data_IF_408003042646
#
_entry.id   IF_408003042646
#
_cell.length_a   1.000
_cell.length_b   1.000
_cell.length_c   1.000
_cell.angle_alpha   90.00
_cell.angle_beta   90.00
_cell.angle_gamma   90.00
#
_symmetry.space_group_name_H-M   'P 1'
#
loop_
_entity.id
_entity.type
_entity.pdbx_description
1 polymer ?
#
# COMPACT_ATOMS: atom_id res chain seq x y z
N UNK A 1 22.03 18.27 18.38
CA UNK A 1 21.70 18.00 17.09
C UNK A 1 19.82 17.42 16.72
N UNK A 2 19.20 17.90 17.25
CA UNK A 2 17.92 17.80 16.58
C UNK A 2 18.33 17.05 15.16
N UNK A 3 17.34 15.80 14.80
CA UNK A 3 17.45 15.70 13.34
C UNK A 3 16.51 16.22 12.96
N UNK A 4 16.48 16.55 11.59
CA UNK A 4 15.31 17.39 10.81
C UNK A 4 14.15 16.30 10.83
N UNK A 5 12.76 16.58 11.63
CA UNK A 5 11.68 16.75 11.78
C UNK A 5 11.13 17.05 10.17
N UNK A 6 11.14 16.09 9.64
CA UNK A 6 10.30 16.19 8.03
C UNK A 6 9.15 16.00 8.83
N UNK A 7 8.16 17.07 9.21
CA UNK A 7 7.08 17.21 9.60
C UNK A 7 6.24 17.66 8.41
N UNK A 8 6.52 16.38 7.42
CA UNK A 8 5.34 16.65 6.44
C UNK A 8 3.75 16.42 7.14
N UNK A 9 2.95 17.59 7.61
CA UNK A 9 1.85 17.42 7.92
C UNK A 9 1.10 17.52 6.79
N UNK A 10 -0.21 16.62 7.25
CA UNK A 10 -1.28 17.25 6.22
C UNK A 10 -1.62 18.69 5.72
N UNK A 11 -1.69 18.75 4.62
CA UNK A 11 -1.31 20.33 4.21
C UNK A 11 -0.29 21.26 3.67
N UNK A 12 0.55 20.10 3.99
CA UNK A 12 2.15 20.53 3.54
C UNK A 12 2.07 20.42 1.92
N UNK A 13 2.67 21.64 1.00
CA UNK A 13 2.66 21.42 0.02
C UNK A 13 3.24 20.56 -0.96
N UNK A 14 4.13 20.08 -0.21
CA UNK A 14 5.38 18.99 -0.83
C UNK A 14 4.85 17.33 -0.50
N UNK A 15 3.49 17.38 -0.30
CA UNK A 15 2.64 15.99 -0.08
C UNK A 15 2.01 15.55 -0.87
N UNK A 16 2.26 14.56 -1.82
CA UNK A 16 1.94 14.50 -3.05
C UNK A 16 0.83 12.84 -3.15
N UNK A 17 0.27 12.54 -3.65
CA UNK A 17 -1.07 11.51 -3.45
C UNK A 17 0.35 10.47 -4.27
N UNK A 18 -0.38 8.99 -3.92
CA UNK A 18 0.43 8.22 -4.72
C UNK A 18 -0.44 7.75 -5.64
N UNK A 19 0.09 8.57 -7.13
CA UNK A 19 -0.54 8.40 -8.81
C UNK A 19 -0.07 7.30 -9.48
N UNK A 20 0.67 5.65 -8.53
CA UNK A 20 1.58 4.85 -9.24
C UNK A 20 0.00 3.91 -9.94
N UNK A 21 0.54 3.12 -10.43
CA UNK A 21 -0.68 2.84 -11.93
C UNK A 21 -1.96 1.87 -11.42
N UNK A 22 -2.86 2.31 -11.86
CA UNK A 22 -3.93 1.68 -11.90
C UNK A 22 -4.22 0.42 -13.23
N UNK A 23 -4.42 -0.42 -12.46
CA UNK A 23 -4.75 -1.64 -13.78
C UNK A 23 -5.90 -2.48 -12.87
N UNK A 24 -6.39 -3.34 -13.34
CA UNK A 24 -7.24 -4.48 -13.06
C UNK A 24 -6.40 -5.58 -12.11
N UNK A 25 -6.95 -5.05 -10.41
CA UNK A 25 -6.33 -6.01 -9.32
C UNK A 25 -6.54 -7.55 -9.21
N UNK A 26 -5.69 -8.32 -9.38
CA UNK A 26 -5.71 -9.79 -9.23
C UNK A 26 -5.59 -9.94 -8.03
N UNK A 27 -5.72 -11.24 -7.63
CA UNK A 27 -5.50 -12.00 -6.29
C UNK A 27 -3.66 -12.61 -6.11
N UNK A 28 -3.87 -12.90 -7.52
CA UNK A 28 -2.47 -13.99 -7.97
C UNK A 28 -1.98 -13.57 -9.05
N UNK A 29 -0.37 -13.12 -9.19
CA UNK A 29 0.15 -12.96 -10.34
C UNK A 29 1.39 -13.60 -10.53
N UNK A 30 1.72 -14.08 -11.59
CA UNK A 30 3.87 -14.09 -11.26
C UNK A 30 4.05 -14.93 -10.04
N UNK A 31 3.12 -16.02 -9.62
CA UNK A 31 3.89 -16.89 -8.70
C UNK A 31 3.77 -16.35 -7.14
N UNK A 32 3.25 -14.82 -7.48
CA UNK A 32 2.90 -14.02 -6.32
C UNK A 32 1.54 -14.03 -5.94
N UNK A 33 0.88 -14.42 -4.65
CA UNK A 33 -0.49 -14.51 -3.51
C UNK A 33 -0.38 -12.81 -2.80
N UNK A 34 -1.30 -12.07 -3.48
CA UNK A 34 -1.88 -11.10 -2.24
C UNK A 34 -3.49 -11.23 -1.21
N UNK A 35 -3.55 -11.06 0.00
CA UNK A 35 -4.69 -11.46 0.87
C UNK A 35 -4.53 -10.69 1.65
N UNK A 36 -6.15 -10.21 1.60
CA UNK A 36 -6.43 -9.44 3.49
C UNK A 36 -6.54 -10.38 4.68
N UNK A 37 -6.28 -10.39 5.44
CA UNK A 37 -6.69 -11.35 6.55
C UNK A 37 -8.31 -11.56 6.81
N UNK A 38 -8.97 -10.07 6.52
CA UNK A 38 -10.25 -10.21 6.40
C UNK A 38 -11.34 -9.01 5.13
N UNK A 39 -12.16 -9.60 4.52
CA UNK A 39 -12.92 -9.14 3.76
C UNK A 39 -13.62 -8.02 3.76
N UNK A 40 -13.72 -7.57 5.33
CA UNK A 40 -14.93 -6.64 5.96
C UNK A 40 -14.39 -6.12 7.44
N UNK A 41 -13.78 -5.12 7.74
CA UNK A 41 -13.73 -4.50 8.94
C UNK A 41 -14.69 -3.54 9.26
N UNK A 42 -14.34 -2.79 10.29
CA UNK A 42 -15.14 -1.59 10.71
C UNK A 42 -13.67 -0.56 11.02
N UNK A 43 -13.95 0.62 10.88
CA UNK A 43 -13.13 1.65 11.28
C UNK A 43 -12.20 1.90 12.16
N UNK A 44 -11.32 1.61 12.37
CA UNK A 44 -10.00 1.79 13.81
C UNK A 44 -10.24 -0.19 14.05
N UNK A 45 -10.70 -1.08 12.70
CA UNK A 45 -9.98 -2.60 13.16
C UNK A 45 -8.69 -2.66 12.65
N UNK A 46 -8.21 -3.58 13.14
CA UNK A 46 -7.01 -4.22 12.16
C UNK A 46 -6.81 -4.92 11.38
N UNK A 47 -6.26 -5.32 10.42
CA UNK A 47 -6.29 -5.44 9.07
C UNK A 47 -4.54 -6.04 8.43
N UNK A 48 -4.38 -7.02 7.99
CA UNK A 48 -2.99 -7.41 7.52
C UNK A 48 -3.10 -7.80 6.46
N UNK A 49 -2.20 -6.99 5.66
CA UNK A 49 -2.06 -7.71 4.33
C UNK A 49 -1.02 -8.44 3.65
N UNK A 50 -1.52 -9.28 3.58
CA UNK A 50 0.29 -10.29 3.14
C UNK A 50 0.45 -10.85 1.76
N UNK A 51 1.12 -10.65 1.24
CA UNK A 51 1.97 -10.42 -0.05
C UNK A 51 2.78 -12.16 0.35
N UNK A 52 3.07 -13.01 -0.30
CA UNK A 52 3.67 -14.59 -0.31
C UNK A 52 3.99 -15.15 -1.69
N UNK A 53 5.21 -15.48 -1.56
CA UNK A 53 5.63 -16.20 -2.91
C UNK A 53 5.46 -17.66 -2.72
N UNK A 54 3.71 -17.95 -3.70
CA UNK A 54 3.72 -19.40 -3.92
C UNK A 54 4.02 -19.91 -4.86
N UNK A 55 5.12 -20.03 -5.63
CA UNK A 55 5.64 -20.66 -6.69
C UNK A 55 7.31 -21.45 -5.75
N UNK A 56 7.56 -22.68 -6.22
CA UNK A 56 8.53 -22.88 -6.14
C UNK A 56 9.88 -22.36 -6.35
N UNK A 57 9.81 -21.30 -7.02
CA UNK A 57 10.79 -20.61 -7.27
C UNK A 57 11.27 -19.51 -6.56
N UNK A 58 11.97 -18.44 -6.68
CA UNK A 58 12.43 -17.29 -6.04
C UNK A 58 12.19 -16.29 -7.17
N UNK A 59 10.89 -15.21 -6.45
CA UNK A 59 10.63 -14.34 -7.13
C UNK A 59 11.07 -13.00 -7.15
N UNK A 60 11.37 -11.71 -7.84
CA UNK A 60 11.96 -10.56 -7.72
C UNK A 60 10.97 -9.84 -8.07
N UNK A 61 11.18 -8.99 -6.56
CA UNK A 61 9.53 -8.19 -6.36
C UNK A 61 10.21 -6.20 -5.81
N UNK A 62 9.79 -5.32 -6.27
CA UNK A 62 10.33 -4.36 -5.74
C UNK A 62 9.81 -3.90 -4.38
N UNK A 63 11.22 -3.16 -3.49
CA UNK A 63 10.78 -2.96 -1.82
C UNK A 63 9.50 -3.47 -1.55
N UNK A 64 9.22 -3.46 -0.01
CA UNK A 64 7.69 -3.50 1.06
C UNK A 64 7.17 -2.35 1.02
N UNK A 65 7.84 -1.19 0.70
CA UNK A 65 7.31 0.51 0.35
C UNK A 65 6.08 0.59 -0.88
N UNK A 66 6.53 -0.30 -2.06
CA UNK A 66 5.59 -0.20 -3.22
C UNK A 66 4.57 -0.64 -2.94
N UNK A 67 3.71 -0.10 -1.87
CA UNK A 67 1.88 -0.30 -1.66
C UNK A 67 1.17 1.20 -1.78
N UNK A 68 -0.08 0.95 -2.21
CA UNK A 68 -1.10 1.76 -2.10
C UNK A 68 -2.17 1.21 -1.70
N UNK A 69 -2.80 2.40 -0.96
CA UNK A 69 -4.64 2.28 -0.90
C UNK A 69 -5.31 3.57 -1.09
N UNK A 70 -6.44 2.82 -2.35
CA UNK A 70 -7.48 3.29 -3.03
C UNK A 70 -8.73 2.90 -1.97
N UNK A 71 -9.58 4.09 -1.99
CA UNK A 71 -10.74 4.15 -1.77
C UNK A 71 -11.64 4.30 -3.25
N UNK A 72 -13.56 3.54 -3.33
CA UNK A 72 -13.94 3.72 -4.34
C UNK A 72 -14.73 4.90 -3.98
N UNK A 73 -14.53 5.65 -5.06
CA UNK A 73 -15.82 6.71 -4.92
C UNK A 73 -16.82 6.92 -6.26
N UNK A 74 -17.51 7.71 -6.31
CA UNK A 74 -18.40 8.01 -8.14
C UNK A 74 -17.28 8.16 -8.92
N UNK A 75 -16.25 8.94 -8.32
CA UNK A 75 -15.27 9.06 -9.45
C UNK A 75 -14.06 8.38 -9.88
N UNK A 76 -14.34 6.91 -9.16
CA UNK A 76 -13.31 6.15 -9.15
C UNK A 76 -12.45 5.46 -7.69
N UNK A 77 -10.91 5.28 -8.44
CA UNK A 77 -10.10 4.37 -7.29
C UNK A 77 -9.30 5.99 -6.97
N UNK A 78 -9.74 6.57 -5.77
CA UNK A 78 -8.53 7.62 -5.27
C UNK A 78 -8.04 7.01 -4.12
N UNK A 79 -6.92 7.34 -4.42
CA UNK A 79 -5.28 7.13 -2.89
C UNK A 79 -5.64 8.02 -1.92
N UNK A 80 -5.24 7.45 -0.82
CA UNK A 80 -6.18 8.00 0.35
C UNK A 80 -4.43 8.34 0.95
N UNK A 81 -3.02 8.08 0.78
CA UNK A 81 -1.87 8.11 0.92
C UNK A 81 -1.30 9.61 0.09
N UNK A 82 -0.64 10.02 1.07
CA UNK A 82 0.51 11.36 0.34
C UNK A 82 1.82 10.81 1.03
N UNK A 83 2.55 11.31 0.44
CA UNK A 83 4.04 11.27 0.65
C UNK A 83 4.76 12.72 0.14
N UNK A 84 5.89 12.63 0.96
CA UNK A 84 7.18 13.71 0.19
C UNK A 84 7.69 13.03 -1.16
N UNK A 85 8.20 13.92 -1.96
CA UNK A 85 8.79 13.72 -3.39
C UNK A 85 9.60 12.38 -3.20
N UNK A 86 9.87 11.20 -4.21
CA UNK A 86 10.43 10.41 -4.61
C UNK A 86 11.24 9.24 -3.28
N UNK A 87 10.29 8.84 -2.22
CA UNK A 87 10.32 7.93 -1.42
C UNK A 87 10.75 6.68 -2.13
N UNK A 88 10.08 6.69 -3.02
CA UNK A 88 10.72 4.89 -3.90
C UNK A 88 11.76 4.85 -4.34
N UNK A 89 12.56 4.04 -3.25
CA UNK A 89 13.97 3.08 -3.34
C UNK A 89 13.73 2.38 -4.44
N UNK A 90 14.33 2.54 -5.89
CA UNK A 90 14.03 1.02 -6.37
C UNK A 90 14.87 -0.04 -6.19
N UNK A 91 14.96 -0.05 -5.09
CA UNK A 91 15.52 -1.68 -4.33
C UNK A 91 14.41 -2.74 -4.79
N UNK A 92 15.12 -3.88 -5.28
CA UNK A 92 14.65 -5.40 -5.77
C UNK A 92 15.20 -6.23 -4.98
N UNK A 93 13.89 -6.56 -4.17
CA UNK A 93 14.15 -7.63 -2.70
C UNK A 93 13.74 -9.21 -3.85
N UNK A 94 14.26 -9.87 -3.46
CA UNK A 94 13.90 -11.25 -3.69
C UNK A 94 13.48 -12.57 -2.72
N UNK A 95 11.90 -12.66 -3.12
CA UNK A 95 11.13 -13.76 -2.25
C UNK A 95 11.64 -14.73 -2.59
N UNK A 96 12.12 -15.64 -1.72
CA UNK A 96 12.39 -17.03 -1.80
C UNK A 96 10.80 -17.37 -1.71
N UNK A 97 10.69 -18.88 -1.80
CA UNK A 97 9.27 -19.66 -2.04
C UNK A 97 8.66 -19.87 -0.60
N UNK A 98 7.63 -19.67 -0.11
CA UNK A 98 6.65 -19.38 1.10
C UNK A 98 7.34 -18.01 2.07
N UNK A 99 8.11 -17.35 1.30
CA UNK A 99 8.43 -16.07 1.49
C UNK A 99 7.66 -14.83 1.57
N UNK A 100 8.14 -13.56 2.07
CA UNK A 100 6.44 -12.23 1.55
C UNK A 100 7.11 -11.18 2.93
N UNK A 101 5.63 -10.31 2.14
CA UNK A 101 5.67 -8.99 2.99
C UNK A 101 4.15 -9.59 3.33
N UNK A 102 4.26 -8.87 4.75
CA UNK A 102 3.29 -8.37 5.94
C UNK A 102 2.90 -6.86 6.15
N UNK A 103 1.79 -6.37 6.05
CA UNK A 103 0.99 -5.12 6.24
C UNK A 103 0.28 -5.24 6.94
N UNK A 104 0.53 -5.47 8.47
CA UNK A 104 -0.61 -5.07 9.74
C UNK A 104 -0.73 -3.55 9.67
N UNK A 105 -2.10 -3.36 9.66
CA UNK A 105 -2.40 -1.77 9.36
C UNK A 105 -4.03 -1.84 10.53
N UNK A 106 -3.93 -0.44 11.26
CA UNK A 106 -5.49 -0.41 12.31
C UNK A 106 -5.61 0.84 11.08
N UNK A 107 -7.20 0.37 10.36
CA UNK A 107 -8.02 1.15 9.84
C UNK A 107 -8.65 2.03 10.16
N UNK A 108 -7.48 3.10 10.79
CA UNK A 108 -7.66 4.34 11.27
C UNK A 108 -6.64 5.40 10.82
N UNK A 109 -6.87 6.38 10.88
CA UNK A 109 -6.26 7.83 9.92
C UNK A 109 -4.56 7.66 10.63
N UNK A 110 -4.48 7.44 11.62
CA UNK A 110 -3.11 7.37 12.69
C UNK A 110 -2.70 6.22 12.46
N UNK A 111 -3.34 4.87 12.46
CA UNK A 111 -2.87 3.40 12.56
C UNK A 111 -2.44 3.06 11.03
N UNK A 112 -2.95 3.63 9.48
CA UNK A 112 -2.77 3.34 8.41
C UNK A 112 -1.51 4.59 7.97
N UNK A 113 -0.97 5.53 8.96
CA UNK A 113 0.01 6.50 8.92
C UNK A 113 1.57 5.60 8.67
N UNK A 114 2.37 5.47 7.99
CA UNK A 114 3.67 4.54 8.06
C UNK A 114 4.97 5.68 8.01
N UNK A 115 5.63 5.46 9.13
CA UNK A 115 7.09 6.39 8.32
C UNK A 115 8.47 4.68 8.35
N UNK A 116 8.47 5.09 6.90
CA UNK A 116 9.43 4.23 6.22
C UNK A 116 11.12 4.40 5.94
N UNK A 117 11.97 4.09 7.47
CA UNK A 117 13.52 4.12 7.77
C UNK A 117 13.37 3.02 6.75
N UNK A 118 15.53 2.82 6.06
CA UNK A 118 16.10 4.35 6.47
C UNK A 118 15.37 5.19 5.13
N UNK A 119 14.43 5.11 4.35
CA UNK A 119 14.70 6.17 3.40
C UNK A 119 13.65 7.54 4.34
N UNK A 120 13.42 7.74 5.47
CA UNK A 120 12.59 8.45 5.52
C UNK A 120 11.82 9.06 5.14
N UNK A 121 10.75 8.27 4.55
CA UNK A 121 9.39 8.27 4.02
C UNK A 121 8.52 8.70 4.79
N UNK A 122 6.99 9.66 4.85
CA UNK A 122 6.13 9.26 5.59
C UNK A 122 4.94 8.71 4.40
N UNK A 123 4.59 7.85 4.72
CA UNK A 123 2.89 8.14 4.17
C UNK A 123 1.99 8.62 5.28
N UNK A 124 1.50 9.85 4.62
CA UNK A 124 -0.17 10.29 5.54
C UNK A 124 -0.86 9.97 5.15
N UNK A 125 -1.92 10.12 5.69
CA UNK A 125 -3.66 9.69 5.74
C UNK A 125 -4.19 11.15 5.94
N UNK A 126 -4.03 11.86 5.14
CA UNK A 126 -4.82 13.14 5.48
C UNK A 126 -6.29 13.40 5.45
N UNK A 127 -6.85 13.09 5.02
CA UNK A 127 -8.30 13.28 4.85
C UNK A 127 -9.23 11.52 6.05
N UNK A 128 -10.48 12.17 6.95
CA UNK A 128 -10.82 10.90 7.36
C UNK A 128 -10.85 9.62 6.70
N UNK A 129 -10.64 9.00 7.12
CA UNK A 129 -11.58 7.61 6.82
C UNK A 129 -12.70 7.61 6.76
N UNK A 130 -13.86 7.03 5.67
CA UNK A 130 -15.09 6.81 5.63
C UNK A 130 -15.52 5.72 5.59
N UNK A 131 -16.78 4.90 5.69
CA UNK A 131 -17.01 3.83 5.19
C UNK A 131 -16.97 3.47 3.93
N UNK A 132 -16.88 2.09 3.01
CA UNK A 132 -16.92 1.84 1.94
C UNK A 132 -15.95 0.83 1.32
N UNK A 133 -15.98 0.79 0.10
CA UNK A 133 -14.75 -0.26 -0.33
C UNK A 133 -13.33 0.41 -0.33
N UNK A 134 -12.33 0.03 -0.06
CA UNK A 134 -11.10 0.07 -0.24
C UNK A 134 -10.01 -0.97 -1.14
N UNK A 135 -8.96 -0.68 -1.81
CA UNK A 135 -8.18 -1.63 -2.31
C UNK A 135 -7.24 -1.52 -2.16
N UNK A 136 -6.03 -2.59 -1.38
CA UNK A 136 -4.93 -2.39 -1.10
C UNK A 136 -3.65 -3.04 -2.66
N UNK A 137 -3.20 -2.34 -2.72
CA UNK A 137 -2.02 -2.86 -4.31
C UNK A 137 -0.81 -2.47 -4.17
N UNK A 138 -0.33 -3.72 -4.50
CA UNK A 138 1.32 -3.98 -4.81
C UNK A 138 2.09 -4.21 -5.73
N UNK A 139 2.58 -2.45 -6.15
CA UNK A 139 3.15 -2.05 -7.79
C UNK A 139 4.51 -3.04 -7.41
N UNK A 140 5.24 -3.47 -6.88
CA UNK A 140 6.79 -4.12 -6.97
C UNK A 140 6.79 -5.26 -7.55
N UNK A 141 5.41 -5.66 -7.88
CA UNK A 141 5.36 -7.13 -8.56
C UNK A 141 5.50 -6.96 -10.07
N UNK A 142 5.82 -5.48 -10.57
CA UNK A 142 5.85 -5.33 -11.86
C UNK A 142 6.99 -4.10 -12.23
N UNK A 143 7.90 -4.36 -12.92
CA UNK A 143 8.25 -3.29 -13.47
C UNK A 143 7.85 -2.49 -14.93
N UNK A 144 6.60 -2.97 -14.77
CA UNK A 144 5.76 -1.88 -16.20
C UNK A 144 5.25 -0.77 -15.13
N UNK A 145 4.63 0.67 -16.10
CA UNK A 145 4.32 1.70 -15.73
C UNK A 145 2.81 1.60 -15.62
N UNK A 146 2.59 0.67 -16.62
CA UNK A 146 1.07 0.91 -16.59
C UNK A 146 0.72 -1.42 -16.57
N UNK A 147 1.08 -1.90 -15.80
CA UNK A 147 0.61 -3.43 -15.60
C UNK A 147 -0.83 -3.97 -16.20
N UNK A 148 -0.63 -4.90 -17.34
CA UNK A 148 -1.87 -5.54 -17.30
C UNK A 148 -2.67 -6.12 -16.08
N UNK A 149 -1.83 -6.62 -14.99
CA UNK A 149 -2.62 -7.14 -13.35
C UNK A 149 -1.79 -6.57 -12.61
N UNK A 150 -2.33 -6.07 -11.77
CA UNK A 150 -1.35 -5.56 -10.70
C UNK A 150 -2.12 -6.53 -9.10
N UNK A 151 -1.10 -6.88 -8.89
CA UNK A 151 -1.49 -7.27 -7.38
C UNK A 151 -2.57 -7.12 -6.50
N UNK A 152 -3.39 -7.14 -6.32
CA UNK A 152 -4.71 -6.12 -5.65
C UNK A 152 -5.43 -6.75 -5.00
N UNK A 153 -6.37 -6.18 -3.77
CA UNK A 153 -7.05 -7.07 -3.13
C UNK A 153 -8.24 -5.76 -2.24
N UNK A 154 -9.73 -6.07 -2.31
CA UNK A 154 -10.40 -4.97 -1.64
C UNK A 154 -10.62 -5.52 -0.34
N UNK A 155 -11.07 -4.94 0.60
CA UNK A 155 -11.54 -4.42 1.37
C UNK A 155 -13.07 -3.77 1.90
N UNK A 156 -13.94 -4.44 2.34
CA UNK A 156 -15.20 -3.05 2.53
C UNK A 156 -14.56 -2.95 4.02
N UNK A 157 -14.87 -1.74 4.24
CA UNK A 157 -14.96 -0.75 5.31
C UNK A 157 -16.35 -0.76 6.14
N UNK A 158 -16.98 -0.69 7.45
CA UNK A 158 -18.04 -0.36 7.68
C UNK A 158 -17.54 0.94 9.02
N UNK A 159 -18.36 1.72 9.09
CA UNK A 159 -18.70 2.66 10.34
C UNK A 159 -18.39 1.82 11.97
N UNK A 160 -17.88 2.34 12.50
CA UNK A 160 -17.89 1.50 14.03
C UNK A 160 -19.41 1.09 14.56
#
# INVERSE_FOLDING_TARGET
MEPPETDAECGDETLEYIQRPSGPHVQRHSGLKLTASAETIAIGEEITFSLRNVSDEPVEVGNIHKYNIRRQTDGGWEPIFQTPEKAWLDDVETLLPGAGYDWPFTFSQQGLERNHPPAGVGYHVCSPLEPGTYSFAFWGATSDDVPEELLGTTVTVESP
#
